data_IF_784945587382
#
_entry.id   IF_784945587382
#
_cell.length_a   1.000
_cell.length_b   1.000
_cell.length_c   1.000
_cell.angle_alpha   90.00
_cell.angle_beta   90.00
_cell.angle_gamma   90.00
#
_symmetry.space_group_name_H-M   'P 1'
#
loop_
_entity.id
_entity.type
_entity.pdbx_description
1 polymer ?
#
# COMPACT_ATOMS: atom_id res chain seq x y z
N UNK A 1 -0.80 18.04 3.39
CA UNK A 1 0.52 18.89 3.27
C UNK A 1 0.86 19.52 2.06
N UNK A 2 1.60 20.10 1.49
CA UNK A 2 2.22 21.22 0.53
C UNK A 2 3.53 20.82 -0.12
N UNK A 3 4.22 20.65 -1.50
CA UNK A 3 5.08 20.64 -2.02
C UNK A 3 5.92 21.80 -2.86
N UNK A 4 6.98 22.22 -3.06
CA UNK A 4 7.24 23.11 -4.07
C UNK A 4 7.16 22.03 -5.73
N UNK A 5 6.82 23.08 -6.30
CA UNK A 5 6.17 22.15 -7.45
C UNK A 5 7.03 23.45 -8.35
N UNK A 6 7.43 23.32 -9.97
CA UNK A 6 7.86 23.81 -11.39
C UNK A 6 6.74 23.56 -11.98
N UNK A 7 6.06 24.96 -11.53
CA UNK A 7 4.44 25.59 -12.90
C UNK A 7 4.83 26.35 -13.72
N UNK A 8 4.77 25.97 -15.03
CA UNK A 8 4.87 27.13 -16.10
C UNK A 8 6.65 27.39 -15.77
N UNK A 9 7.61 27.07 -15.94
CA UNK A 9 8.74 27.26 -15.47
C UNK A 9 8.87 28.20 -14.62
N UNK A 10 8.25 28.50 -13.32
CA UNK A 10 8.27 29.20 -11.90
C UNK A 10 8.51 28.18 -10.43
N UNK A 11 9.03 28.55 -9.52
CA UNK A 11 8.59 27.59 -8.30
C UNK A 11 7.65 28.23 -7.62
N UNK A 12 6.58 26.77 -6.92
CA UNK A 12 5.30 27.54 -6.80
C UNK A 12 5.11 26.59 -5.21
N UNK A 13 4.62 27.09 -4.68
CA UNK A 13 4.18 25.94 -3.04
C UNK A 13 3.27 25.37 -3.62
N UNK A 14 2.66 24.32 -3.41
CA UNK A 14 1.59 23.92 -4.13
C UNK A 14 0.82 23.09 -2.97
N UNK A 15 -0.34 23.43 -2.73
CA UNK A 15 -1.40 22.86 -1.64
C UNK A 15 -1.77 21.47 -2.11
N UNK A 16 -1.80 20.58 -1.35
CA UNK A 16 -3.11 19.64 -2.07
C UNK A 16 -3.53 19.05 -0.79
N UNK A 17 -4.24 17.94 -1.29
CA UNK A 17 -5.23 17.10 -0.51
C UNK A 17 -4.50 15.96 -0.40
N UNK A 18 -4.45 15.55 0.83
CA UNK A 18 -3.39 14.21 1.25
C UNK A 18 -4.56 13.01 1.55
N UNK A 19 -4.78 11.94 1.08
CA UNK A 19 -5.13 10.92 1.71
C UNK A 19 -4.20 10.93 2.97
N UNK A 20 -5.37 10.79 4.21
CA UNK A 20 -4.69 9.68 5.08
C UNK A 20 -4.27 8.32 5.38
N UNK A 21 -3.00 8.29 4.50
CA UNK A 21 -2.74 6.48 4.82
C UNK A 21 -3.02 5.99 6.13
N UNK A 22 -3.37 4.42 5.83
CA UNK A 22 -3.87 3.91 7.15
C UNK A 22 -2.66 2.79 6.97
N UNK A 23 -1.55 3.16 6.88
CA UNK A 23 -0.25 2.30 6.66
C UNK A 23 -0.53 1.32 8.21
N UNK A 24 -0.94 1.36 9.29
CA UNK A 24 -0.83 0.82 10.22
C UNK A 24 -2.00 -0.50 10.01
N UNK A 25 -2.78 -0.98 9.15
CA UNK A 25 -3.18 -1.48 8.68
C UNK A 25 -2.26 -2.73 7.75
N UNK A 26 -1.61 -2.09 6.94
CA UNK A 26 -0.53 -3.20 6.12
C UNK A 26 -0.24 -4.49 6.76
N UNK A 27 -0.20 -4.56 7.53
CA UNK A 27 0.49 -6.03 8.52
C UNK A 27 -0.71 -6.78 8.35
N UNK A 28 -1.85 -6.63 8.58
CA UNK A 28 -2.79 -7.14 8.65
C UNK A 28 -3.52 -7.65 7.38
N UNK A 29 -3.47 -6.81 6.46
CA UNK A 29 -3.42 -6.66 4.96
C UNK A 29 -2.81 -8.14 4.67
N UNK A 30 -1.37 -7.90 4.68
CA UNK A 30 -0.45 -9.13 4.25
C UNK A 30 -0.71 -10.33 5.23
N UNK A 31 -1.22 -10.30 6.39
CA UNK A 31 -0.96 -11.25 6.83
C UNK A 31 -2.05 -12.22 6.13
N UNK A 32 -3.62 -11.34 6.25
CA UNK A 32 -4.92 -11.80 5.72
C UNK A 32 -4.43 -12.12 4.06
N UNK A 33 -3.34 -11.78 3.21
CA UNK A 33 -2.87 -12.19 1.53
C UNK A 33 -2.24 -13.43 1.93
N UNK A 34 -1.35 -13.29 2.90
CA UNK A 34 -0.55 -14.47 3.25
C UNK A 34 -1.25 -16.11 3.43
N UNK A 35 -2.25 -16.14 3.67
CA UNK A 35 -3.36 -16.82 4.16
C UNK A 35 -4.58 -17.49 3.29
N UNK A 36 -4.73 -16.89 2.01
CA UNK A 36 -5.30 -16.41 1.04
C UNK A 36 -4.94 -16.70 -0.58
N UNK A 37 -3.89 -16.67 -0.38
CA UNK A 37 -2.98 -16.10 -1.58
C UNK A 37 -1.67 -17.23 -1.84
N UNK A 38 -1.24 -18.06 -3.25
CA UNK A 38 0.00 -18.56 -2.59
C UNK A 38 1.20 -17.51 -3.40
N UNK A 39 2.59 -17.09 -2.38
CA UNK A 39 3.11 -16.35 -2.27
C UNK A 39 4.35 -16.97 -2.84
N UNK A 40 5.28 -16.52 -3.41
CA UNK A 40 6.55 -16.98 -4.04
C UNK A 40 7.61 -16.41 -2.60
N UNK A 41 8.14 -17.41 -1.74
CA UNK A 41 8.79 -16.93 -0.68
C UNK A 41 10.11 -17.93 -0.57
N UNK A 42 11.42 -16.59 -0.32
CA UNK A 42 12.54 -17.22 -0.73
C UNK A 42 13.72 -16.11 0.05
N UNK A 43 15.23 -16.68 -0.30
CA UNK A 43 15.92 -15.35 0.38
C UNK A 43 16.76 -14.59 -1.19
N UNK A 44 16.96 -13.50 -0.63
CA UNK A 44 17.73 -12.88 -1.63
C UNK A 44 18.81 -12.96 -1.01
N UNK A 45 20.01 -13.36 -1.07
CA UNK A 45 21.40 -13.41 -0.47
C UNK A 45 20.48 -14.02 1.22
N UNK A 46 20.99 -13.37 2.36
CA UNK A 46 20.24 -13.35 3.20
C UNK A 46 19.02 -13.21 3.92
N UNK A 47 18.45 -12.32 3.41
CA UNK A 47 17.54 -11.56 3.40
C UNK A 47 16.31 -12.47 2.82
N UNK A 48 15.12 -12.93 3.71
CA UNK A 48 13.86 -13.40 3.86
C UNK A 48 12.81 -11.92 2.53
N UNK A 49 12.77 -12.84 1.69
CA UNK A 49 11.81 -12.03 0.54
C UNK A 49 10.51 -12.87 0.16
N UNK A 50 9.57 -11.88 -0.49
CA UNK A 50 8.69 -12.62 -1.06
C UNK A 50 8.21 -11.82 -2.30
N UNK A 51 7.79 -12.88 -3.10
CA UNK A 51 7.34 -12.38 -4.47
C UNK A 51 5.96 -12.46 -4.81
N UNK A 52 5.28 -11.48 -5.60
CA UNK A 52 3.66 -11.71 -5.31
C UNK A 52 3.19 -10.70 -6.20
N UNK A 53 2.11 -11.15 -6.97
CA UNK A 53 1.19 -10.24 -7.89
C UNK A 53 0.88 -8.82 -7.14
N UNK A 54 1.51 -7.90 -7.65
CA UNK A 54 0.81 -6.35 -7.22
C UNK A 54 -1.08 -5.96 -7.21
N UNK A 55 -1.44 -7.08 -8.51
CA UNK A 55 -2.59 -6.93 -8.69
C UNK A 55 -3.57 -7.53 -7.88
N UNK A 56 -2.90 -8.69 -7.67
CA UNK A 56 -4.11 -9.56 -6.53
C UNK A 56 -3.53 -9.06 -5.11
N UNK A 57 -2.77 -8.46 -4.57
CA UNK A 57 -2.53 -7.77 -3.50
C UNK A 57 -3.44 -6.96 -3.22
N UNK A 58 -3.54 -6.00 -4.21
CA UNK A 58 -4.26 -4.59 -4.42
C UNK A 58 -5.75 -4.76 -4.62
N UNK A 59 -6.08 -6.05 -5.00
CA UNK A 59 -7.33 -6.34 -5.13
C UNK A 59 -8.34 -7.29 -3.54
N UNK A 60 -7.19 -7.39 -3.17
CA UNK A 60 -6.99 -8.00 -1.62
C UNK A 60 -7.14 -7.23 -0.79
N UNK A 61 -6.39 -5.97 -0.62
CA UNK A 61 -6.17 -4.77 -0.01
C UNK A 61 -7.96 -4.24 0.00
N UNK A 62 -8.11 -3.86 -1.34
CA UNK A 62 -9.35 -3.68 -1.15
C UNK A 62 -10.51 -3.99 -1.02
N UNK A 63 -10.88 -5.08 -1.05
CA UNK A 63 -12.30 -6.11 -0.36
C UNK A 63 -11.93 -6.22 1.20
N UNK A 64 -10.84 -5.90 1.96
CA UNK A 64 -10.60 -6.37 3.07
C UNK A 64 -10.82 -5.16 3.67
N UNK A 65 -10.32 -3.78 3.26
CA UNK A 65 -10.49 -2.61 3.62
C UNK A 65 -12.28 -2.63 3.77
N UNK A 66 -12.77 -2.40 2.84
CA UNK A 66 -14.13 -2.66 2.33
C UNK A 66 -14.95 -3.26 3.66
N UNK A 67 -14.39 -4.28 4.45
CA UNK A 67 -15.22 -5.36 5.48
C UNK A 67 -15.06 -4.85 6.89
N UNK A 68 -13.53 -4.43 6.60
CA UNK A 68 -13.14 -4.00 7.82
C UNK A 68 -13.92 -2.52 8.06
N UNK A 69 -14.05 -1.53 7.04
CA UNK A 69 -14.92 -0.41 7.28
C UNK A 69 -16.31 -0.51 7.72
N UNK A 70 -17.09 -1.74 7.38
CA UNK A 70 -18.55 -2.44 7.50
C UNK A 70 -18.52 -2.75 8.95
N UNK A 71 -16.93 -2.84 9.66
CA UNK A 71 -17.89 -3.85 10.90
C UNK A 71 -16.99 -2.64 12.28
N UNK A 72 -16.63 -1.39 11.87
CA UNK A 72 -15.78 -0.47 12.53
C UNK A 72 -17.09 0.53 13.00
#
# INVERSE_FOLDING_TARGET
>A
MGASMFIEGQEVWKKFHELNLRDELFHSIGEGVEQNHEINQGFVGSASSKLMSMQELVDYAVTWLNQYDQQS
#
